data_IF_612336125278
#
_entry.id   IF_612336125278
#
_cell.length_a   1.000
_cell.length_b   1.000
_cell.length_c   1.000
_cell.angle_alpha   90.00
_cell.angle_beta   90.00
_cell.angle_gamma   90.00
#
_symmetry.space_group_name_H-M   'P 1'
#
loop_
_entity.id
_entity.type
_entity.pdbx_description
1 polymer ?
#
# COMPACT_ATOMS: atom_id res chain seq x y z
N UNK A 1 -15.73 26.08 -30.79
CA UNK A 1 -15.46 24.69 -30.03
C UNK A 1 -13.81 24.77 -30.46
N UNK A 2 -13.33 24.51 -29.02
CA UNK A 2 -12.13 24.56 -29.14
C UNK A 2 -11.09 22.66 -29.21
N UNK A 3 -10.55 23.04 -29.84
CA UNK A 3 -9.21 22.15 -30.44
C UNK A 3 -9.15 20.82 -29.45
N UNK A 4 -9.39 20.92 -27.83
CA UNK A 4 -8.99 19.96 -26.80
C UNK A 4 -10.50 19.00 -26.88
N UNK A 5 -11.78 19.57 -27.57
CA UNK A 5 -12.45 18.23 -27.36
C UNK A 5 -12.55 17.14 -28.31
N UNK A 6 -11.34 17.70 -29.55
CA UNK A 6 -11.52 16.51 -30.25
C UNK A 6 -10.38 15.29 -29.95
N UNK A 7 -9.89 15.59 -28.77
CA UNK A 7 -8.77 13.92 -28.55
C UNK A 7 -8.85 13.60 -27.83
N UNK A 8 -10.05 13.32 -26.88
CA UNK A 8 -11.25 12.23 -26.07
C UNK A 8 -11.83 11.44 -26.66
N UNK A 9 -11.88 11.82 -28.23
CA UNK A 9 -12.74 10.82 -29.10
C UNK A 9 -12.52 9.51 -29.41
N UNK A 10 -11.25 9.22 -29.02
CA UNK A 10 -10.53 7.77 -29.87
C UNK A 10 -10.22 6.62 -28.66
N UNK A 11 -10.56 6.94 -27.40
CA UNK A 11 -10.47 5.95 -26.69
C UNK A 11 -11.31 5.09 -26.65
N UNK A 12 -11.52 3.38 -27.06
CA UNK A 12 -12.72 2.55 -27.11
C UNK A 12 -12.63 2.28 -25.23
N UNK A 13 -13.34 3.08 -24.78
CA UNK A 13 -14.22 2.37 -23.31
C UNK A 13 -13.29 2.19 -22.41
N UNK A 14 -13.00 4.05 -21.56
CA UNK A 14 -11.90 4.15 -20.86
C UNK A 14 -11.88 3.30 -19.22
N UNK A 15 -13.44 2.81 -18.64
CA UNK A 15 -13.41 2.00 -17.69
C UNK A 15 -13.00 0.69 -18.09
N UNK A 16 -12.69 0.07 -19.29
CA UNK A 16 -12.16 -1.36 -19.11
C UNK A 16 -10.50 -1.09 -19.14
N UNK A 17 -10.02 0.01 -19.79
CA UNK A 17 -8.50 -0.02 -18.62
C UNK A 17 -8.23 0.60 -17.47
N UNK A 18 -9.41 1.11 -16.81
CA UNK A 18 -9.31 1.14 -15.09
C UNK A 18 -9.84 -0.17 -15.20
N UNK A 19 -10.13 -0.86 -15.24
CA UNK A 19 -10.74 -2.38 -14.91
C UNK A 19 -9.23 -3.21 -15.17
N UNK A 20 -8.75 -3.67 -16.08
CA UNK A 20 -7.55 -3.96 -16.36
C UNK A 20 -5.99 -3.75 -15.64
N UNK A 21 -6.44 -2.22 -15.15
CA UNK A 21 -5.27 -2.29 -14.28
C UNK A 21 -5.19 -2.59 -12.62
N UNK A 22 -6.97 -2.06 -12.44
CA UNK A 22 -7.28 -2.92 -11.11
C UNK A 22 -7.07 -4.36 -10.86
N UNK A 23 -7.25 -5.25 -11.92
CA UNK A 23 -6.96 -6.65 -11.74
C UNK A 23 -5.71 -6.56 -11.63
N UNK A 24 -4.76 -5.81 -12.49
CA UNK A 24 -3.17 -5.70 -12.26
C UNK A 24 -2.72 -5.33 -10.32
N UNK A 25 -3.34 -4.56 -10.19
CA UNK A 25 -2.99 -3.88 -8.90
C UNK A 25 -3.71 -4.94 -7.84
N UNK A 26 -5.05 -5.16 -7.72
CA UNK A 26 -5.27 -5.97 -6.50
C UNK A 26 -4.94 -7.59 -7.25
N UNK A 27 -4.99 -7.51 -8.47
CA UNK A 27 -4.75 -9.40 -8.38
C UNK A 27 -3.58 -9.83 -8.64
N UNK A 28 -2.29 -8.87 -8.96
CA UNK A 28 -1.09 -8.77 -8.96
C UNK A 28 -0.07 -9.04 -7.37
N UNK A 29 -1.08 -8.53 -6.46
CA UNK A 29 -0.44 -8.18 -5.01
C UNK A 29 -1.22 -9.69 -4.45
N UNK A 30 -2.32 -9.72 -4.79
CA UNK A 30 -3.58 -10.63 -3.92
C UNK A 30 -2.41 -12.15 -3.96
N UNK A 31 -1.80 -12.19 -5.02
CA UNK A 31 -0.79 -13.79 -5.58
C UNK A 31 0.39 -13.85 -4.43
N UNK A 32 0.07 -15.12 -3.46
CA UNK A 32 1.02 -15.40 -2.44
C UNK A 32 2.42 -15.87 -2.61
N UNK A 33 3.15 -15.01 -3.76
CA UNK A 33 4.31 -15.67 -4.23
C UNK A 33 5.52 -15.70 -3.22
N UNK A 34 5.20 -15.14 -1.85
CA UNK A 34 6.30 -14.98 -0.62
C UNK A 34 5.79 -16.64 -0.11
N UNK A 35 4.88 -17.14 -0.40
CA UNK A 35 4.53 -18.81 -0.10
C UNK A 35 5.05 -19.66 -0.76
N UNK A 36 4.56 -19.25 -2.15
CA UNK A 36 5.03 -20.45 -3.34
C UNK A 36 6.33 -20.21 -3.60
N UNK A 37 7.28 -19.10 -3.14
CA UNK A 37 8.80 -18.93 -3.05
C UNK A 37 9.43 -19.51 -2.27
N UNK A 38 8.49 -19.81 -0.71
CA UNK A 38 9.19 -19.71 0.32
C UNK A 38 10.11 -18.55 0.95
N UNK A 39 9.57 -17.23 0.39
CA UNK A 39 10.75 -16.17 0.50
C UNK A 39 11.50 -16.09 2.22
N UNK A 40 11.40 -16.65 3.05
CA UNK A 40 12.14 -16.86 4.03
C UNK A 40 13.25 -18.14 4.50
N UNK A 41 13.12 -18.81 3.33
CA UNK A 41 14.19 -19.99 2.99
C UNK A 41 15.69 -19.60 3.17
N UNK A 42 15.73 -18.63 2.26
CA UNK A 42 17.24 -18.17 2.11
C UNK A 42 17.36 -17.01 1.56
N UNK A 43 18.63 -15.83 1.71
CA UNK A 43 18.51 -14.93 0.81
C UNK A 43 18.34 -14.91 -0.27
N UNK A 44 18.57 -15.63 -1.01
CA UNK A 44 17.97 -15.48 -2.24
C UNK A 44 16.95 -15.69 -3.27
N UNK A 45 15.87 -16.25 -2.14
CA UNK A 45 14.48 -16.01 -2.39
C UNK A 45 13.85 -15.15 -1.35
N UNK A 46 14.00 -14.77 -0.82
CA UNK A 46 14.13 -13.26 -0.14
C UNK A 46 13.95 -11.69 -1.08
N UNK A 47 15.64 -12.31 -2.03
CA UNK A 47 15.33 -11.39 -2.81
C UNK A 47 15.02 -11.34 -4.45
N UNK A 48 14.90 -12.54 -4.55
CA UNK A 48 13.32 -13.26 -5.50
C UNK A 48 12.35 -12.39 -5.78
N UNK A 49 11.51 -12.87 -4.53
CA UNK A 49 10.45 -12.19 -4.09
C UNK A 49 10.23 -10.66 -3.80
N UNK A 50 11.42 -9.85 -3.25
CA UNK A 50 11.80 -8.43 -3.87
C UNK A 50 11.63 -7.46 -4.97
N UNK A 51 12.21 -8.93 -6.04
CA UNK A 51 11.67 -8.34 -7.51
C UNK A 51 11.00 -8.87 -7.83
N UNK A 52 10.05 -9.28 -7.47
CA UNK A 52 8.77 -9.82 -8.15
C UNK A 52 7.50 -8.62 -7.55
N UNK A 53 7.92 -7.71 -6.72
CA UNK A 53 6.59 -6.76 -5.88
C UNK A 53 7.58 -5.37 -6.57
N UNK A 54 8.64 -5.66 -6.46
CA UNK A 54 9.37 -3.99 -7.77
C UNK A 54 9.02 -4.23 -8.90
N UNK A 55 8.99 -5.24 -9.40
CA UNK A 55 8.80 -5.85 -11.24
C UNK A 55 7.23 -5.57 -11.35
N UNK A 56 5.84 -5.75 -9.97
CA UNK A 56 4.86 -5.22 -10.22
C UNK A 56 4.72 -4.02 -9.86
N UNK A 57 4.81 -3.16 -9.29
CA UNK A 57 5.20 -1.39 -8.81
C UNK A 57 5.28 -1.63 -10.61
N UNK A 58 6.45 -1.72 -11.11
CA UNK A 58 7.22 -1.28 -12.55
C UNK A 58 6.66 -1.54 -13.44
N UNK A 59 5.70 -2.57 -13.38
CA UNK A 59 4.55 -2.92 -14.60
C UNK A 59 3.42 -1.95 -14.32
N UNK A 60 2.94 -1.63 -13.05
CA UNK A 60 1.80 -0.60 -13.41
C UNK A 60 1.74 1.00 -13.40
N UNK A 61 3.41 1.22 -12.74
CA UNK A 61 3.54 2.09 -13.46
C UNK A 61 3.88 2.30 -14.99
N UNK A 62 4.04 1.46 -15.60
CA UNK A 62 4.24 0.99 -17.14
C UNK A 62 3.09 1.27 -17.66
N UNK A 63 1.96 0.53 -17.31
CA UNK A 63 0.74 0.58 -17.60
C UNK A 63 0.05 1.85 -17.48
N UNK A 64 0.01 2.43 -16.62
CA UNK A 64 -0.49 3.91 -16.45
C UNK A 64 0.31 5.07 -17.46
N UNK A 65 1.84 4.99 -17.57
CA UNK A 65 1.99 5.90 -18.58
C UNK A 65 1.74 5.70 -19.81
N UNK A 66 2.11 3.98 -20.38
CA UNK A 66 2.34 3.76 -21.42
C UNK A 66 0.37 3.53 -22.42
N UNK A 67 -0.47 2.89 -21.37
CA UNK A 67 -1.20 2.08 -21.66
C UNK A 67 -2.47 3.28 -21.57
N UNK A 68 -2.60 3.79 -20.18
CA UNK A 68 -3.46 4.74 -20.04
C UNK A 68 -3.48 6.15 -20.31
N UNK A 69 -1.69 6.32 -20.27
CA UNK A 69 -1.24 7.52 -20.77
C UNK A 69 -1.45 8.56 -20.18
N UNK A 70 -1.68 8.54 -19.04
CA UNK A 70 -1.57 9.13 -17.54
C UNK A 70 -0.44 9.89 -17.09
N UNK A 71 -0.59 10.99 -16.54
CA UNK A 71 0.95 11.14 -15.83
C UNK A 71 0.94 10.62 -14.53
N UNK A 72 1.97 10.33 -13.78
CA UNK A 72 1.86 9.82 -12.86
C UNK A 72 1.74 10.89 -11.20
N UNK A 73 1.32 11.92 -11.60
CA UNK A 73 0.49 12.89 -10.86
C UNK A 73 -1.28 12.22 -10.85
N UNK A 74 -1.85 11.58 -11.55
CA UNK A 74 -2.74 10.86 -11.68
C UNK A 74 -2.86 9.92 -10.78
N UNK A 75 -1.80 9.02 -10.19
CA UNK A 75 -1.54 8.36 -8.80
C UNK A 75 -1.50 8.76 -7.27
N UNK A 76 -1.55 10.49 -8.01
CA UNK A 76 -0.73 10.99 -6.11
C UNK A 76 0.72 10.97 -6.37
N UNK A 77 1.51 10.94 -7.14
CA UNK A 77 2.87 10.91 -7.32
C UNK A 77 3.06 12.47 -7.60
N UNK A 78 3.13 13.09 -6.54
CA UNK A 78 3.30 15.13 -6.43
C UNK A 78 4.30 15.14 -5.79
N UNK A 79 5.55 16.00 -6.24
CA UNK A 79 6.21 16.86 -5.33
C UNK A 79 5.97 16.99 -4.12
N UNK A 80 5.97 16.52 -2.65
CA UNK A 80 5.76 16.86 -1.71
C UNK A 80 5.87 18.21 -1.00
N UNK A 81 5.10 19.03 -0.59
CA UNK A 81 5.41 20.18 -0.05
C UNK A 81 5.91 20.23 1.59
N UNK A 82 5.85 20.99 2.39
CA UNK A 82 6.48 20.78 3.41
C UNK A 82 5.18 20.72 4.92
N UNK A 83 3.80 21.21 3.93
CA UNK A 83 2.71 20.17 4.94
C UNK A 83 2.68 18.84 5.14
N UNK A 84 2.96 18.69 3.65
CA UNK A 84 2.78 17.32 3.04
C UNK A 84 3.92 16.45 3.59
N UNK A 85 5.16 17.00 4.30
CA UNK A 85 5.47 15.92 5.13
C UNK A 85 5.37 16.20 7.00
N UNK A 86 4.97 17.24 6.82
CA UNK A 86 4.38 17.46 8.55
C UNK A 86 3.10 16.55 8.44
N UNK A 87 2.33 16.96 7.99
CA UNK A 87 1.07 15.30 7.77
C UNK A 87 1.65 13.75 7.96
N UNK A 88 2.82 13.66 6.97
CA UNK A 88 3.05 12.33 6.98
C UNK A 88 3.82 11.94 8.60
N UNK A 89 4.73 13.26 9.07
CA UNK A 89 5.48 12.81 10.67
C UNK A 89 3.75 12.68 11.54
N UNK A 90 3.26 13.87 11.40
CA UNK A 90 2.05 13.38 12.25
C UNK A 90 0.89 12.16 12.32
N UNK A 91 1.05 11.41 11.07
CA UNK A 91 -0.11 10.39 10.73
C UNK A 91 0.82 8.98 11.29
N UNK A 92 2.38 9.21 10.50
CA UNK A 92 3.19 7.99 11.25
C UNK A 92 3.33 7.85 12.78
N UNK A 93 3.20 9.31 13.80
CA UNK A 93 3.60 9.00 14.98
C UNK A 93 2.11 9.00 15.60
N UNK A 94 1.02 9.08 14.89
CA UNK A 94 -0.25 8.67 14.96
C UNK A 94 -0.31 7.15 15.43
N UNK A 95 -0.40 6.68 13.94
CA UNK A 95 0.18 5.13 13.79
C UNK A 95 0.53 4.60 14.71
N UNK A 96 1.95 5.05 15.21
CA UNK A 96 2.69 4.16 16.22
C UNK A 96 1.92 4.10 17.36
N UNK A 97 1.46 5.52 17.62
CA UNK A 97 0.81 5.60 19.22
C UNK A 97 -0.69 4.33 19.20
N UNK A 98 -1.24 4.71 17.82
CA UNK A 98 -2.43 3.45 18.06
C UNK A 98 -2.16 2.24 17.78
N UNK A 99 -0.38 1.53 17.57
CA UNK A 99 -0.03 0.36 17.23
C UNK A 99 -0.11 0.12 18.45
N UNK A 100 0.77 0.80 19.37
CA UNK A 100 1.48 0.35 20.41
C UNK A 100 0.37 0.36 21.64
N UNK A 101 -0.58 1.33 21.56
CA UNK A 101 -1.79 1.03 21.76
C UNK A 101 -2.51 -0.71 22.21
N UNK A 102 -2.67 -0.78 20.58
CA UNK A 102 -3.07 -2.40 20.40
C UNK A 102 -2.15 -3.73 20.69
N UNK A 103 -1.36 -3.46 20.81
CA UNK A 103 -0.25 -4.33 21.37
C UNK A 103 -0.17 -4.37 22.68
N UNK A 104 0.57 -3.31 23.23
CA UNK A 104 0.31 -3.09 24.71
C UNK A 104 -1.00 -3.37 25.47
N UNK A 105 -1.95 -3.01 25.13
CA UNK A 105 -3.48 -2.82 25.93
C UNK A 105 -4.45 -3.85 25.02
N UNK A 106 -4.95 -3.65 23.98
CA UNK A 106 -5.91 -4.32 23.56
C UNK A 106 -5.52 -6.03 23.05
N UNK A 107 -4.20 -6.72 22.97
CA UNK A 107 -3.97 -7.49 22.12
C UNK A 107 -3.85 -8.82 23.82
N UNK A 108 -3.46 -8.13 25.09
CA UNK A 108 -3.30 -8.65 26.17
C UNK A 108 -4.92 -9.20 26.70
N UNK A 109 -5.67 -7.45 26.30
CA UNK A 109 -6.74 -7.88 27.00
C UNK A 109 -8.04 -9.06 26.38
N UNK A 110 -7.70 -8.96 25.10
CA UNK A 110 -8.07 -10.10 24.49
C UNK A 110 -7.18 -12.02 24.29
N UNK A 111 -6.60 -11.53 24.89
CA UNK A 111 -5.81 -12.63 25.19
C UNK A 111 -4.74 -13.33 23.69
N UNK A 112 -4.38 -12.10 22.45
CA UNK A 112 -4.44 -12.18 21.26
C UNK A 112 -2.60 -12.58 21.54
N UNK A 113 -1.99 -13.48 20.67
CA UNK A 113 -0.44 -13.15 20.98
C UNK A 113 0.08 -13.54 19.34
N UNK A 114 0.81 -12.56 18.91
CA UNK A 114 1.67 -12.58 17.97
C UNK A 114 3.43 -12.19 17.87
N UNK A 115 3.79 -12.52 18.97
CA UNK A 115 4.93 -12.97 19.67
C UNK A 115 6.19 -13.45 18.99
N UNK A 116 5.67 -14.43 18.27
CA UNK A 116 6.09 -15.65 18.08
C UNK A 116 6.34 -15.38 16.34
N UNK A 117 5.10 -14.54 15.73
CA UNK A 117 5.74 -14.21 14.10
C UNK A 117 6.61 -13.22 13.98
N UNK A 118 6.18 -11.93 15.36
CA UNK A 118 7.40 -10.87 14.91
C UNK A 118 8.63 -11.53 15.60
N UNK A 119 8.91 -12.43 16.05
CA UNK A 119 10.11 -12.81 16.73
C UNK A 119 10.67 -13.65 15.49
N UNK A 120 10.05 -14.20 14.58
CA UNK A 120 10.78 -14.90 13.42
C UNK A 120 10.91 -14.03 12.24
N UNK A 121 10.58 -12.62 12.28
CA UNK A 121 10.77 -11.58 11.32
C UNK A 121 11.55 -11.02 11.42
N UNK A 122 11.70 -10.58 13.52
CA UNK A 122 13.05 -9.76 13.84
C UNK A 122 14.67 -10.82 13.98
N UNK A 123 14.53 -12.06 13.54
CA UNK A 123 15.66 -12.65 13.48
C UNK A 123 16.16 -12.62 11.99
N UNK A 124 15.38 -11.87 10.78
CA UNK A 124 15.58 -12.19 9.36
C UNK A 124 16.99 -10.66 9.93
N UNK A 125 18.07 -11.12 8.73
CA UNK A 125 19.29 -9.55 8.84
C UNK A 125 18.53 -8.17 8.90
N UNK A 126 19.16 -7.15 9.35
CA UNK A 126 18.40 -5.91 9.41
C UNK A 126 18.14 -5.41 8.10
N UNK A 127 19.16 -5.46 6.79
CA UNK A 127 19.28 -5.01 5.80
C UNK A 127 18.27 -5.47 4.72
N UNK A 128 17.70 -6.98 4.59
CA UNK A 128 16.85 -7.56 4.46
C UNK A 128 15.47 -7.09 4.84
N UNK A 129 15.34 -6.73 5.86
CA UNK A 129 14.01 -6.45 6.64
C UNK A 129 13.70 -4.75 6.30
N UNK A 130 15.14 -3.76 6.71
CA UNK A 130 14.71 -2.52 5.85
C UNK A 130 14.21 -2.55 4.10
N UNK A 131 14.82 -3.32 3.23
CA UNK A 131 14.33 -3.58 2.19
C UNK A 131 12.92 -4.05 1.65
N UNK A 132 11.90 -4.92 2.76
CA UNK A 132 10.90 -5.37 3.02
C UNK A 132 10.00 -4.54 3.29
N UNK A 133 10.83 -3.55 4.22
CA UNK A 133 9.84 -2.09 4.57
C UNK A 133 9.89 -0.81 3.86
N UNK A 134 11.00 -1.02 2.71
CA UNK A 134 11.00 0.30 1.78
C UNK A 134 9.46 -0.67 0.98
N UNK A 135 9.86 -1.56 0.80
CA UNK A 135 8.80 -2.16 -0.69
C UNK A 135 7.69 -2.01 -0.16
N UNK A 136 7.56 -2.65 1.11
CA UNK A 136 5.94 -2.50 1.51
C UNK A 136 5.16 -0.86 1.52
N UNK A 137 5.67 -0.27 2.27
CA UNK A 137 5.69 1.40 2.16
C UNK A 137 5.43 1.97 0.80
N UNK A 138 6.44 1.01 -0.49
CA UNK A 138 5.92 2.04 -1.56
C UNK A 138 5.25 0.98 -2.19
N UNK A 139 5.25 0.16 -2.55
CA UNK A 139 4.30 -0.92 -3.35
C UNK A 139 2.95 -0.80 -2.90
N UNK A 140 2.85 -1.20 -1.74
CA UNK A 140 1.35 -0.94 -1.39
C UNK A 140 0.91 0.36 -1.07
N UNK A 141 1.28 1.46 -1.37
CA UNK A 141 0.89 2.74 -1.56
C UNK A 141 0.67 3.14 -2.90
N UNK A 142 1.80 2.66 -3.92
CA UNK A 142 1.08 2.71 -5.25
C UNK A 142 0.19 2.21 -5.82
N UNK A 143 -0.23 0.87 -5.29
CA UNK A 143 -1.00 -0.14 -5.79
C UNK A 143 -2.24 0.15 -5.14
N UNK A 144 -2.56 -0.08 -3.59
CA UNK A 144 -4.14 0.84 -3.33
C UNK A 144 -4.22 2.25 -3.36
N UNK A 145 -3.47 2.70 -2.74
CA UNK A 145 -3.88 4.24 -2.29
C UNK A 145 -3.53 5.50 -3.50
N UNK A 146 -2.61 4.64 -4.49
CA UNK A 146 -2.12 5.49 -5.55
C UNK A 146 -3.11 5.68 -6.66
N UNK A 147 -3.27 3.98 -7.08
CA UNK A 147 -3.95 3.10 -8.56
C UNK A 147 -5.01 3.19 -8.20
N UNK A 148 -5.04 1.84 -7.08
CA UNK A 148 -6.35 1.70 -7.37
C UNK A 148 -7.92 2.16 -6.61
N UNK A 149 -7.59 3.36 -5.42
CA UNK A 149 -8.32 4.42 -5.28
C UNK A 149 -8.50 5.49 -5.88
N UNK A 150 -8.09 5.75 -7.07
CA UNK A 150 -7.87 6.91 -7.88
C UNK A 150 -8.76 6.56 -8.82
N UNK A 151 -9.01 4.94 -9.24
CA UNK A 151 -9.10 3.97 -10.71
C UNK A 151 -11.35 4.19 -10.20
N UNK A 152 -11.27 3.52 -8.98
CA UNK A 152 -12.14 3.21 -8.00
C UNK A 152 -13.28 4.26 -8.40
N UNK A 153 -12.42 5.76 -7.73
CA UNK A 153 -12.89 6.55 -7.56
C UNK A 153 -13.83 7.05 -8.67
N UNK A 154 -12.87 6.80 -10.01
CA UNK A 154 -13.26 7.08 -11.72
C UNK A 154 -14.65 6.29 -11.89
N UNK A 155 -14.75 5.14 -11.33
CA UNK A 155 -15.49 4.11 -11.72
C UNK A 155 -16.94 4.44 -11.01
N UNK A 156 -16.96 4.77 -9.93
CA UNK A 156 -18.06 4.96 -8.91
C UNK A 156 -18.21 6.28 -8.75
N UNK A 157 -17.45 7.04 -8.92
CA UNK A 157 -17.99 9.25 -9.02
C UNK A 157 -17.86 8.94 -7.17
N UNK A 158 -17.89 8.08 -6.25
CA UNK A 158 -17.18 8.65 -5.06
C UNK A 158 -15.91 8.27 -4.41
N UNK A 159 -15.39 9.55 -3.99
CA UNK A 159 -14.27 9.41 -2.94
C UNK A 159 -14.44 8.81 -1.62
N UNK A 160 -15.34 8.41 -1.43
CA UNK A 160 -15.65 7.84 0.43
C UNK A 160 -15.66 6.44 -0.46
N UNK A 161 -16.76 5.91 -1.26
CA UNK A 161 -17.23 4.64 -1.46
C UNK A 161 -15.75 3.84 -2.05
N UNK A 162 -14.65 4.27 -2.67
CA UNK A 162 -13.30 4.54 -3.18
C UNK A 162 -12.12 4.22 -1.89
N UNK A 163 -12.39 5.37 -1.15
CA UNK A 163 -11.47 4.93 0.15
C UNK A 163 -12.01 3.49 1.25
N UNK A 164 -13.33 3.44 1.00
CA UNK A 164 -13.50 2.34 2.09
C UNK A 164 -13.40 1.05 1.30
N UNK A 165 -13.20 1.04 -0.18
CA UNK A 165 -13.74 -0.18 -0.80
C UNK A 165 -12.12 -0.70 -0.74
N UNK A 166 -11.39 -0.03 -1.37
CA UNK A 166 -9.48 0.14 -1.24
C UNK A 166 -9.13 -0.72 0.47
N UNK A 167 -9.40 0.46 1.26
CA UNK A 167 -9.34 -0.31 2.42
C UNK A 167 -9.24 -1.36 3.29
N UNK A 168 -11.01 -1.62 2.54
CA UNK A 168 -11.45 -2.92 3.06
C UNK A 168 -10.54 -4.41 2.19
N UNK A 169 -10.29 -3.83 1.45
CA UNK A 169 -9.38 -4.96 -0.12
C UNK A 169 -7.94 -5.07 0.83
N UNK A 170 -7.19 -3.88 1.01
CA UNK A 170 -6.09 -3.79 1.61
C UNK A 170 -5.77 -4.44 3.01
N UNK A 171 -7.24 -4.27 3.71
CA UNK A 171 -6.96 -5.17 5.21
C UNK A 171 -7.01 -6.74 5.24
N UNK A 172 -8.09 -7.08 4.45
CA UNK A 172 -8.61 -8.00 4.28
C UNK A 172 -6.79 -9.24 3.53
N UNK A 173 -6.14 -8.58 2.42
CA UNK A 173 -5.05 -8.75 2.26
C UNK A 173 -4.23 -9.50 3.23
N UNK A 174 -4.32 -8.63 4.53
CA UNK A 174 -3.76 -9.41 6.19
C UNK A 174 -3.47 -10.73 6.12
N UNK A 175 -4.59 -10.84 5.81
CA UNK A 175 -5.21 -12.78 6.44
C UNK A 175 -4.86 -13.56 5.94
N UNK A 176 -4.31 -13.61 5.01
CA UNK A 176 -3.58 -14.86 4.23
C UNK A 176 -2.06 -15.05 5.45
N UNK A 177 -1.33 -14.18 5.27
CA UNK A 177 -0.09 -14.42 6.27
C UNK A 177 -0.07 -13.63 7.67
N UNK A 178 -0.74 -13.01 7.86
CA UNK A 178 -0.98 -12.88 8.97
C UNK A 178 -1.79 -13.59 10.13
N UNK A 179 -3.18 -13.75 9.39
CA UNK A 179 -4.30 -14.33 10.22
C UNK A 179 -4.87 -13.23 10.51
N UNK A 180 -5.79 -13.71 11.24
CA UNK A 180 -7.13 -12.51 11.61
C UNK A 180 -7.25 -11.58 12.50
N UNK A 181 -6.69 -11.84 13.77
CA UNK A 181 -5.70 -10.51 14.82
C UNK A 181 -5.62 -9.68 13.98
N UNK A 182 -4.31 -9.47 13.17
CA UNK A 182 -3.62 -8.75 12.30
C UNK A 182 -4.23 -7.73 11.68
N UNK A 183 -5.53 -8.35 11.39
CA UNK A 183 -6.77 -7.17 10.50
C UNK A 183 -6.90 -6.05 11.54
N UNK A 184 -6.83 -6.02 12.58
CA UNK A 184 -6.87 -4.94 13.48
C UNK A 184 -5.90 -4.10 12.93
N UNK A 185 -4.72 -4.33 13.03
CA UNK A 185 -3.74 -3.41 13.42
C UNK A 185 -3.39 -3.00 11.82
N UNK A 186 -3.59 -3.64 10.26
CA UNK A 186 -3.55 -3.85 8.86
C UNK A 186 -4.83 -2.63 8.83
N UNK A 187 -5.53 -2.99 9.32
CA UNK A 187 -6.84 -2.22 9.43
C UNK A 187 -6.65 -0.71 9.81
N UNK A 188 -6.27 -0.69 11.01
CA UNK A 188 -6.74 0.68 12.29
C UNK A 188 -5.09 1.70 10.99
N UNK A 189 -3.86 0.70 11.09
CA UNK A 189 -2.72 1.65 9.93
C UNK A 189 -3.61 1.92 8.53
N UNK A 190 -3.77 1.02 8.11
CA UNK A 190 -4.90 1.21 6.51
C UNK A 190 -5.77 2.38 6.46
N UNK A 191 -6.46 2.40 7.45
CA UNK A 191 -7.34 3.84 7.54
C UNK A 191 -7.14 4.65 7.71
N UNK A 192 -5.99 4.86 8.60
CA UNK A 192 -5.34 6.57 8.61
C UNK A 192 -4.51 6.78 7.28
N UNK A 193 -3.51 5.60 6.81
CA UNK A 193 -3.23 5.76 5.47
C UNK A 193 -4.19 6.43 4.09
N UNK A 194 -5.32 5.65 4.18
CA UNK A 194 -6.53 6.33 3.57
C UNK A 194 -6.70 7.31 4.00
N UNK A 195 -7.20 7.68 5.06
CA UNK A 195 -7.37 8.95 5.02
C UNK A 195 -6.07 10.19 4.91
N UNK A 196 -5.33 10.02 5.28
CA UNK A 196 -3.53 11.23 4.76
C UNK A 196 -4.04 11.15 3.61
N UNK A 197 -4.34 9.79 2.57
CA UNK A 197 -4.13 10.04 1.35
C UNK A 197 -5.47 10.66 0.86
N UNK A 198 -6.46 10.90 1.34
CA UNK A 198 -7.67 11.71 0.78
C UNK A 198 -7.16 12.94 1.36
N UNK A 199 -6.87 13.13 2.42
CA UNK A 199 -6.58 14.69 2.88
C UNK A 199 -5.70 15.34 1.94
N UNK A 200 -4.50 14.43 2.05
CA UNK A 200 -3.25 15.26 0.86
C UNK A 200 -3.35 15.51 0.06
N UNK A 201 -3.89 13.81 -1.19
CA UNK A 201 -3.65 13.46 -2.03
C UNK A 201 -1.91 13.10 -2.74
N UNK A 202 -0.86 13.21 -1.91
CA UNK A 202 0.23 13.33 -2.36
C UNK A 202 0.60 11.84 -1.97
N UNK A 203 1.30 10.98 -2.33
CA UNK A 203 1.53 9.83 -2.36
C UNK A 203 3.19 9.32 -1.76
N UNK A 204 3.73 10.30 -1.43
CA UNK A 204 5.32 10.45 -1.01
C UNK A 204 4.78 10.75 0.39
N UNK A 205 3.63 11.53 0.65
CA UNK A 205 3.14 11.49 2.39
C UNK A 205 3.34 10.67 3.07
N UNK A 206 2.07 9.60 2.12
CA UNK A 206 1.43 8.03 2.70
C UNK A 206 3.11 6.89 2.92
N UNK A 207 3.80 7.15 1.57
CA UNK A 207 4.81 6.30 1.84
C UNK A 207 5.59 6.83 3.27
N UNK A 208 5.83 7.87 3.52
CA UNK A 208 6.41 8.08 4.30
C UNK A 208 5.95 7.62 5.86
N UNK A 209 4.96 8.17 5.82
CA UNK A 209 3.90 7.95 6.99
C UNK A 209 3.79 6.17 7.28
N UNK A 210 3.68 5.65 6.32
CA UNK A 210 3.51 3.62 6.00
C UNK A 210 5.22 3.41 6.72
N UNK A 211 6.26 3.31 5.72
CA UNK A 211 7.61 3.56 6.33
C UNK A 211 7.76 3.35 7.69
N UNK A 212 7.03 4.83 8.23
CA UNK A 212 7.71 4.93 9.62
C UNK A 212 6.94 3.81 10.52
N UNK A 213 6.10 3.58 10.44
CA UNK A 213 5.50 2.88 11.40
C UNK A 213 5.77 1.43 11.26
N UNK A 214 5.93 0.79 9.88
CA UNK A 214 7.10 -0.38 9.71
C UNK A 214 7.86 -0.69 10.04
N UNK A 215 9.32 0.34 10.09
CA UNK A 215 10.05 0.62 10.57
C UNK A 215 10.58 0.39 12.33
N UNK A 216 9.41 1.41 12.67
CA UNK A 216 9.22 0.70 14.34
C UNK A 216 9.00 -0.64 14.68
N UNK A 217 7.93 -1.34 13.68
CA UNK A 217 7.63 -2.32 14.00
C UNK A 217 8.28 -3.04 13.64
N UNK A 218 9.23 -3.45 13.09
CA UNK A 218 10.00 -4.55 12.13
C UNK A 218 11.73 -4.25 12.19
N UNK A 219 12.18 -2.95 12.19
CA UNK A 219 13.58 -2.39 12.54
C UNK A 219 14.17 -1.91 13.57
N UNK A 220 13.43 -1.74 14.49
CA UNK A 220 13.87 -1.27 16.52
C UNK A 220 12.86 -2.37 17.06
N UNK A 221 12.24 -3.10 16.70
CA UNK A 221 12.01 -4.35 17.46
C UNK A 221 12.86 -5.47 17.35
#
# INVERSE_FOLDING_TARGET
MSTTTRMIAGQKKPWLLGMAGLLLAFGGISLPFGTWDHALASVGHMAANELVYWGLVAALLLYVLLIERRPLASIGLRRPGGRDIFAALATGVLMIAVLALMYLVVFPALHWDETQQLQTLTAVPFWLRFMAVVRAAVSEEILFRGYALERVQELTGSRGAAGIFTWAIFTLEHLGYWGWHHLLVAGAAGALLTLLYLWRRNLWANMLAHFMVDAVGFLLG
#
